data_IF_747926816832
#
_entry.id   IF_747926816832
#
_cell.length_a   1.000
_cell.length_b   1.000
_cell.length_c   1.000
_cell.angle_alpha   90.00
_cell.angle_beta   90.00
_cell.angle_gamma   90.00
#
_symmetry.space_group_name_H-M   'P 1'
#
loop_
_entity.id
_entity.type
_entity.pdbx_description
1 polymer ?
#
# COMPACT_ATOMS: atom_id res chain seq x y z
N UNK A 1 11.90 7.36 10.05
CA UNK A 1 10.32 7.27 9.68
C UNK A 1 9.98 8.12 8.66
N UNK A 2 9.22 7.90 8.06
CA UNK A 2 9.30 8.38 6.47
C UNK A 2 7.48 8.69 6.95
N UNK A 3 6.85 10.01 6.78
CA UNK A 3 5.74 10.61 7.26
C UNK A 3 4.74 10.91 6.05
N UNK A 4 3.42 10.26 6.05
CA UNK A 4 2.39 10.69 5.04
C UNK A 4 1.58 11.42 5.71
N UNK A 5 2.06 12.91 5.78
CA UNK A 5 1.51 14.37 6.26
C UNK A 5 0.78 15.16 5.12
N UNK A 6 0.82 14.53 4.01
CA UNK A 6 0.63 15.50 2.64
C UNK A 6 -0.71 15.57 2.37
N UNK A 7 -1.76 14.93 3.11
CA UNK A 7 -2.65 14.00 3.20
C UNK A 7 -3.91 15.86 3.38
N UNK A 8 -5.13 15.72 2.60
CA UNK A 8 -5.82 17.73 2.87
C UNK A 8 -7.34 16.42 3.20
N UNK A 9 -7.59 15.65 2.40
CA UNK A 9 -8.59 15.17 2.79
C UNK A 9 -8.59 13.42 3.16
N UNK A 10 -7.69 13.74 4.43
CA UNK A 10 -7.48 12.02 5.12
C UNK A 10 -6.83 12.85 6.11
N UNK A 11 -6.92 12.09 7.57
CA UNK A 11 -6.20 12.67 8.66
C UNK A 11 -6.68 11.75 9.77
N UNK A 12 -5.49 11.21 10.81
CA UNK A 12 -5.43 10.55 11.64
C UNK A 12 -5.59 11.40 13.46
N UNK A 13 -7.15 11.48 13.39
CA UNK A 13 -7.44 12.90 14.48
C UNK A 13 -6.59 12.10 16.22
N UNK A 14 -6.55 10.71 16.14
CA UNK A 14 -6.24 10.01 17.82
C UNK A 14 -6.25 8.89 17.49
N UNK A 15 -5.71 7.92 18.74
CA UNK A 15 -5.01 6.90 18.75
C UNK A 15 -5.26 6.45 20.28
N UNK A 16 -6.10 5.53 20.76
CA UNK A 16 -6.63 4.82 22.09
C UNK A 16 -6.96 3.41 22.06
N UNK A 17 -6.59 2.50 22.65
CA UNK A 17 -7.07 1.51 23.37
C UNK A 17 -7.68 0.57 21.92
N UNK A 18 -6.12 0.37 21.20
CA UNK A 18 -6.36 -0.54 20.38
C UNK A 18 -7.01 -0.03 18.81
N UNK A 19 -7.53 1.53 18.69
CA UNK A 19 -8.26 2.01 18.13
C UNK A 19 -8.14 3.03 17.47
N UNK A 20 -8.20 3.55 16.29
CA UNK A 20 -7.54 4.68 15.57
C UNK A 20 -9.12 5.52 15.32
N UNK A 21 -9.01 6.28 15.58
CA UNK A 21 -9.98 7.68 14.88
C UNK A 21 -9.48 8.62 13.80
N UNK A 22 -10.12 8.75 12.67
CA UNK A 22 -9.93 9.03 11.31
C UNK A 22 -10.56 9.40 10.97
N UNK A 23 -10.55 10.72 9.80
CA UNK A 23 -11.15 11.76 8.96
C UNK A 23 -11.17 10.95 7.82
N UNK A 24 -12.33 10.68 6.45
CA UNK A 24 -11.83 10.55 5.12
C UNK A 24 -12.56 11.40 4.70
N UNK A 25 -12.28 12.37 3.94
CA UNK A 25 -13.11 13.61 3.67
C UNK A 25 -14.00 14.54 4.46
N UNK A 26 -15.29 14.06 4.36
CA UNK A 26 -15.80 14.86 5.69
C UNK A 26 -16.54 13.47 7.08
N UNK A 27 -16.28 12.79 6.54
CA UNK A 27 -16.63 11.66 7.37
C UNK A 27 -15.63 11.15 8.63
N UNK A 28 -15.77 10.76 9.28
CA UNK A 28 -14.99 10.20 10.73
C UNK A 28 -15.72 8.66 11.28
N UNK A 29 -14.19 8.04 11.27
CA UNK A 29 -14.19 6.45 11.41
C UNK A 29 -13.55 6.37 12.41
N UNK A 30 -14.15 5.13 13.31
CA UNK A 30 -13.59 4.50 14.61
C UNK A 30 -13.59 3.07 13.80
N UNK A 31 -12.31 3.06 13.77
CA UNK A 31 -11.07 1.08 13.11
C UNK A 31 -10.29 0.91 14.19
N UNK A 32 -10.06 -0.38 14.39
CA UNK A 32 -9.15 -1.05 15.27
C UNK A 32 -8.43 -0.81 14.48
N UNK A 33 -6.74 -0.67 15.35
CA UNK A 33 -5.34 -0.70 14.87
C UNK A 33 -4.66 -1.52 16.00
N UNK A 34 -4.03 -2.53 15.12
CA UNK A 34 -2.92 -3.31 16.55
C UNK A 34 -1.82 -2.98 16.50
N UNK A 35 -1.36 -1.80 16.13
CA UNK A 35 -0.47 -1.06 16.66
C UNK A 35 -0.55 -0.27 17.99
N UNK A 36 -1.64 0.18 17.97
CA UNK A 36 -2.60 1.19 19.42
C UNK A 36 -2.01 0.40 20.34
N UNK A 37 -1.64 -0.06 20.60
CA UNK A 37 -1.34 -0.52 22.40
C UNK A 37 -0.99 0.21 23.28
N UNK A 38 -1.28 1.52 23.01
CA UNK A 38 -1.88 2.60 24.48
C UNK A 38 -2.83 3.00 24.51
N UNK A 39 -3.70 3.66 25.86
CA UNK A 39 -4.54 3.85 25.93
C UNK A 39 -3.89 5.58 26.13
N UNK A 40 -5.39 6.40 26.07
CA UNK A 40 -5.55 7.65 26.17
C UNK A 40 -7.07 8.11 26.76
N UNK A 41 -7.14 9.58 27.32
CA UNK A 41 -8.63 9.66 27.68
C UNK A 41 -9.40 9.79 26.62
N UNK A 42 -8.92 9.73 24.95
CA UNK A 42 -10.17 10.29 24.08
C UNK A 42 -11.16 11.22 23.95
N UNK A 43 -10.49 12.15 24.53
CA UNK A 43 -10.51 13.94 24.95
C UNK A 43 -11.74 14.50 23.43
N UNK A 44 -11.11 13.66 22.64
CA UNK A 44 -11.58 14.45 20.70
C UNK A 44 -12.91 13.61 20.74
N UNK A 45 -14.34 15.17 20.74
CA UNK A 45 -15.80 14.85 20.38
C UNK A 45 -15.86 13.73 19.27
N UNK A 46 -15.34 13.44 18.37
CA UNK A 46 -15.50 12.37 17.34
C UNK A 46 -15.58 10.89 17.69
N UNK A 47 -14.67 10.91 18.76
CA UNK A 47 -14.80 9.40 19.32
C UNK A 47 -16.04 9.18 19.72
N UNK A 48 -17.23 9.63 20.05
CA UNK A 48 -18.78 9.44 20.46
C UNK A 48 -19.65 9.35 19.81
N UNK A 49 -19.40 10.62 18.18
CA UNK A 49 -20.24 10.81 17.60
C UNK A 49 -19.61 10.68 16.15
N UNK A 50 -19.05 9.83 16.04
CA UNK A 50 -18.51 8.92 14.73
C UNK A 50 -19.59 8.79 13.81
N UNK A 51 -19.11 9.24 12.24
CA UNK A 51 -19.98 7.83 11.44
C UNK A 51 -20.16 6.89 11.49
N UNK A 52 -19.21 6.22 11.54
CA UNK A 52 -19.61 4.56 11.71
C UNK A 52 -17.95 4.10 12.78
N UNK A 53 -18.25 3.37 13.20
CA UNK A 53 -17.54 2.52 13.64
C UNK A 53 -17.60 0.65 13.63
N UNK A 54 -15.93 0.54 13.53
CA UNK A 54 -16.01 -1.13 12.97
C UNK A 54 -15.45 -1.94 14.09
N UNK A 55 -16.51 -2.93 14.80
CA UNK A 55 -15.85 -3.86 16.39
C UNK A 55 -15.87 -5.04 15.53
N UNK A 56 -14.65 -5.43 16.21
CA UNK A 56 -14.07 -6.80 16.41
C UNK A 56 -15.14 -7.74 16.51
N UNK A 57 -15.60 -9.14 16.17
CA UNK A 57 -16.37 -10.29 16.70
C UNK A 57 -15.89 -11.39 16.38
N UNK A 58 -15.38 -12.56 17.12
CA UNK A 58 -14.61 -13.45 16.57
C UNK A 58 -13.50 -13.24 15.41
N UNK A 59 -13.15 -14.32 14.84
CA UNK A 59 -12.38 -14.12 13.85
C UNK A 59 -12.67 -13.06 13.01
N UNK A 60 -13.90 -12.15 12.59
CA UNK A 60 -14.56 -11.14 11.82
C UNK A 60 -14.81 -9.47 12.34
N UNK A 61 -15.80 -9.20 12.08
CA UNK A 61 -16.35 -7.80 12.49
C UNK A 61 -17.34 -7.50 11.96
N UNK A 62 -18.16 -6.02 12.29
CA UNK A 62 -19.29 -5.63 11.67
C UNK A 62 -18.92 -4.12 12.08
N UNK A 63 -19.38 -3.18 10.58
CA UNK A 63 -19.73 -2.03 10.68
C UNK A 63 -21.02 -1.62 10.92
N UNK A 64 -20.54 -0.78 12.20
CA UNK A 64 -21.66 0.40 12.79
C UNK A 64 -21.84 1.42 12.35
N UNK A 65 -22.81 1.76 11.35
CA UNK A 65 -22.98 2.63 10.51
C UNK A 65 -24.26 3.68 11.09
N UNK A 66 -23.50 4.81 11.41
CA UNK A 66 -24.47 6.22 12.04
C UNK A 66 -25.06 7.35 10.83
N UNK A 67 -23.76 7.58 9.94
CA UNK A 67 -24.26 7.98 9.07
C UNK A 67 -23.02 8.55 7.70
N UNK A 68 -23.15 7.09 7.23
CA UNK A 68 -22.49 6.90 6.15
C UNK A 68 -22.94 6.67 4.42
N UNK A 69 -22.56 7.15 3.40
CA UNK A 69 -23.39 6.68 2.08
C UNK A 69 -21.96 4.92 2.28
N UNK A 70 -22.71 4.58 1.09
CA UNK A 70 -22.12 3.16 0.77
C UNK A 70 -20.72 3.40 0.35
N UNK A 71 -20.08 4.30 -0.34
CA UNK A 71 -19.12 4.83 -0.75
C UNK A 71 -18.90 6.25 -1.04
N UNK A 72 -17.80 7.17 -0.86
CA UNK A 72 -17.09 8.36 -1.02
C UNK A 72 -16.10 8.11 -1.90
N UNK A 73 -15.57 9.85 -2.36
CA UNK A 73 -13.95 9.79 -2.87
C UNK A 73 -13.67 11.09 -1.74
N UNK A 74 -12.11 10.51 -1.84
CA UNK A 74 -11.00 11.56 -0.88
C UNK A 74 -9.75 11.64 -1.63
N UNK A 75 -9.03 13.22 -2.08
CA UNK A 75 -8.19 13.23 -2.93
C UNK A 75 -6.72 13.19 -1.92
N UNK A 76 -5.78 12.90 -2.49
CA UNK A 76 -4.41 12.94 -2.81
C UNK A 76 -3.79 13.91 -3.53
N UNK A 77 -3.71 15.20 -3.37
CA UNK A 77 -2.87 15.79 -4.76
C UNK A 77 -4.03 15.51 -5.85
N UNK A 78 -3.17 15.42 -6.80
CA UNK A 78 -3.91 14.97 -8.07
C UNK A 78 -4.66 13.54 -8.39
N UNK A 79 -4.76 12.96 -7.22
CA UNK A 79 -5.30 11.13 -7.32
C UNK A 79 -6.61 11.93 -6.39
N UNK A 80 -7.46 10.55 -6.81
CA UNK A 80 -8.57 10.47 -6.23
C UNK A 80 -8.84 9.10 -6.22
N UNK A 81 -9.38 8.64 -4.81
CA UNK A 81 -9.63 7.64 -4.68
C UNK A 81 -10.99 7.24 -3.71
N UNK A 82 -11.97 6.04 -4.23
CA UNK A 82 -13.19 5.81 -3.93
C UNK A 82 -13.09 4.79 -2.62
N UNK A 83 -13.39 5.38 -1.38
CA UNK A 83 -13.43 4.57 -0.40
C UNK A 83 -14.69 4.42 0.36
N UNK A 84 -14.64 2.91 1.04
CA UNK A 84 -16.04 2.32 1.62
C UNK A 84 -15.95 1.30 2.24
N UNK A 85 -16.69 1.52 3.76
CA UNK A 85 -17.05 -0.06 4.13
C UNK A 85 -16.97 -1.25 3.44
N UNK A 86 -16.09 -2.16 4.04
CA UNK A 86 -16.28 -3.26 3.42
C UNK A 86 -16.58 -4.15 4.60
N UNK A 87 -15.84 -5.81 4.22
CA UNK A 87 -16.61 -6.77 4.68
C UNK A 87 -15.97 -6.68 6.22
N UNK A 88 -14.61 -6.21 5.73
CA UNK A 88 -13.63 -6.10 6.54
C UNK A 88 -13.34 -5.00 7.33
N UNK A 89 -12.31 -4.37 8.21
CA UNK A 89 -12.21 -2.99 8.57
C UNK A 89 -11.69 -2.21 8.51
N UNK A 90 -11.33 -2.71 6.61
CA UNK A 90 -10.48 -1.62 5.34
C UNK A 90 -11.32 -0.83 5.02
N UNK A 91 -10.91 0.31 4.41
CA UNK A 91 -12.06 0.92 3.78
C UNK A 91 -11.61 1.29 2.35
N UNK A 92 -10.15 0.07 1.72
CA UNK A 92 -10.04 0.38 0.48
C UNK A 92 -8.75 1.46 -0.02
N UNK A 93 -8.57 1.99 0.95
CA UNK A 93 -7.18 3.06 1.19
C UNK A 93 -6.21 2.72 1.53
N UNK A 94 -4.82 2.82 2.25
CA UNK A 94 -3.56 2.69 3.10
C UNK A 94 -2.95 4.13 2.87
N UNK A 95 -3.66 4.86 3.86
CA UNK A 95 -3.21 6.37 3.75
C UNK A 95 -1.52 6.72 3.98
N UNK A 96 -1.31 6.23 4.25
CA UNK A 96 0.15 5.65 4.92
C UNK A 96 1.47 5.56 3.56
N UNK A 97 0.65 4.88 2.22
CA UNK A 97 1.63 4.76 1.27
C UNK A 97 1.50 6.19 0.45
N UNK A 98 0.51 7.34 0.62
CA UNK A 98 1.20 8.31 0.36
C UNK A 98 2.68 8.72 -0.35
N UNK A 99 3.46 8.67 1.26
CA UNK A 99 4.32 9.04 1.43
C UNK A 99 5.70 8.29 -0.08
N UNK A 100 5.19 7.11 0.23
CA UNK A 100 5.82 5.76 -1.21
C UNK A 100 5.10 6.52 -2.31
N UNK A 101 4.26 6.74 -2.69
CA UNK A 101 3.72 7.59 -4.04
C UNK A 101 4.48 9.04 -4.55
N UNK A 102 4.57 9.70 -3.57
CA UNK A 102 5.29 11.00 -4.30
C UNK A 102 7.01 10.42 -4.28
N UNK A 103 7.37 9.92 -3.25
CA UNK A 103 9.05 9.44 -3.84
C UNK A 103 8.63 8.71 -5.34
N UNK A 104 8.03 7.59 -5.66
CA UNK A 104 8.08 6.65 -6.88
C UNK A 104 7.63 7.73 -7.69
N UNK A 105 6.76 8.61 -7.90
CA UNK A 105 6.62 9.68 -8.96
C UNK A 105 7.50 10.32 -9.03
N UNK A 106 8.79 10.93 -8.54
CA UNK A 106 9.25 11.73 -8.58
C UNK A 106 10.59 11.46 -9.72
N UNK A 107 10.66 9.84 -8.99
CA UNK A 107 11.61 8.80 -10.02
C UNK A 107 11.18 8.66 -11.37
N UNK A 108 10.05 8.29 -11.47
CA UNK A 108 9.71 7.99 -12.55
C UNK A 108 9.39 9.78 -13.66
N UNK A 109 9.36 10.43 -13.06
CA UNK A 109 8.96 11.79 -13.75
C UNK A 109 10.59 12.17 -14.15
N UNK A 110 11.10 12.43 -13.39
CA UNK A 110 12.60 12.79 -13.51
C UNK A 110 13.88 11.21 -14.70
N UNK A 111 13.18 10.35 -14.82
CA UNK A 111 13.73 9.03 -15.21
C UNK A 111 14.35 9.43 -16.88
N UNK A 112 13.89 10.17 -17.24
CA UNK A 112 14.19 10.44 -18.94
C UNK A 112 13.92 9.61 -19.94
N UNK A 113 13.45 8.36 -19.60
CA UNK A 113 12.74 7.24 -20.05
C UNK A 113 11.28 6.75 -20.22
N UNK A 114 10.74 6.17 -20.82
CA UNK A 114 9.63 5.26 -20.66
C UNK A 114 9.74 3.68 -19.42
N UNK A 115 8.71 4.19 -18.46
CA UNK A 115 9.17 3.24 -17.17
C UNK A 115 7.69 2.45 -17.38
N UNK A 116 8.76 1.18 -16.69
CA UNK A 116 7.40 0.02 -16.75
C UNK A 116 7.29 -1.01 -15.60
N UNK A 117 6.63 -0.61 -15.23
CA UNK A 117 6.00 -0.52 -13.05
C UNK A 117 5.48 -2.04 -13.31
N UNK A 118 6.01 -3.22 -12.64
CA UNK A 118 4.91 -4.29 -11.98
C UNK A 118 4.64 -3.76 -10.70
N UNK A 119 3.45 -3.88 -10.32
CA UNK A 119 2.72 -3.59 -9.49
C UNK A 119 1.83 -4.85 -8.77
N UNK A 120 2.90 -5.79 -7.72
CA UNK A 120 2.00 -7.01 -7.38
C UNK A 120 1.16 -6.70 -5.83
N UNK A 121 0.45 -7.91 -5.97
CA UNK A 121 -0.80 -7.17 -4.25
C UNK A 121 -1.24 -5.87 -4.17
N UNK A 122 -1.76 -5.59 -5.68
CA UNK A 122 -1.83 -4.00 -6.17
C UNK A 122 -2.97 -3.81 -4.77
N UNK A 123 -3.83 -4.56 -4.86
CA UNK A 123 -5.11 -4.06 -3.86
C UNK A 123 -6.15 -3.43 -5.01
N UNK A 124 -6.79 -2.02 -4.20
CA UNK A 124 -7.34 -0.90 -4.98
C UNK A 124 -6.66 0.01 -5.84
N UNK A 125 -5.39 -0.41 -6.28
CA UNK A 125 -4.71 0.15 -7.33
C UNK A 125 -4.10 2.13 -6.97
N UNK A 126 -4.04 2.02 -4.99
CA UNK A 126 -2.98 3.47 -5.33
C UNK A 126 -2.12 3.93 -5.30
N UNK A 127 -1.09 2.21 -6.22
CA UNK A 127 0.25 3.07 -6.02
C UNK A 127 0.11 3.01 -7.48
N UNK A 128 -0.57 2.31 -8.29
CA UNK A 128 -0.50 1.99 -9.93
C UNK A 128 -1.12 3.21 -10.48
N UNK A 129 -2.58 3.72 -9.60
CA UNK A 129 -2.83 4.91 -10.08
C UNK A 129 -1.61 6.23 -10.12
N UNK A 130 -1.06 6.27 -8.83
CA UNK A 130 0.05 7.54 -8.89
C UNK A 130 1.06 6.58 -9.73
N UNK A 131 1.43 5.44 -10.10
CA UNK A 131 2.82 5.65 -11.28
C UNK A 131 2.17 6.11 -12.37
N UNK A 132 0.84 5.69 -13.04
CA UNK A 132 0.61 5.83 -14.24
C UNK A 132 0.24 7.33 -14.28
N UNK A 133 -0.08 8.03 -13.56
CA UNK A 133 0.02 9.50 -13.27
C UNK A 133 1.00 10.34 -13.04
N UNK A 134 2.16 9.47 -12.72
CA UNK A 134 3.60 10.37 -13.09
C UNK A 134 3.77 9.50 -14.70
N UNK A 135 3.64 9.02 -15.53
CA UNK A 135 3.51 9.15 -17.08
C UNK A 135 4.22 7.33 -16.90
N UNK A 136 4.03 6.29 -15.82
CA UNK A 136 4.89 4.48 -16.53
C UNK A 136 3.48 4.55 -17.38
N UNK A 137 3.92 2.97 -17.68
CA UNK A 137 3.00 1.67 -18.13
C UNK A 137 3.02 0.89 -17.11
N UNK A 138 2.02 0.49 -16.53
CA UNK A 138 1.36 -0.23 -15.48
C UNK A 138 0.94 -1.46 -15.82
N UNK A 139 1.48 -2.65 -14.93
CA UNK A 139 1.27 -4.06 -14.49
C UNK A 139 0.54 -4.02 -13.10
N UNK A 140 -0.94 -4.39 -13.17
CA UNK A 140 -1.26 -4.44 -12.12
C UNK A 140 -1.81 -5.93 -11.66
N UNK A 141 -1.68 -6.42 -10.64
CA UNK A 141 -1.59 -7.82 -10.46
C UNK A 141 -2.25 -7.57 -9.05
N UNK A 142 -3.03 -7.91 -8.62
CA UNK A 142 -4.04 -9.05 -7.49
C UNK A 142 -5.11 -10.34 -7.63
N UNK A 143 -5.17 -10.70 -6.48
CA UNK A 143 -5.40 -12.25 -6.78
C UNK A 143 -7.23 -12.24 -6.78
N UNK A 144 -7.88 -10.82 -6.26
CA UNK A 144 -8.93 -10.58 -5.66
C UNK A 144 -9.41 -9.51 -6.72
N UNK A 145 -10.60 -10.32 -7.55
CA UNK A 145 -11.32 -9.39 -8.83
C UNK A 145 -12.14 -8.11 -8.44
N UNK A 146 -12.19 -8.46 -7.20
CA UNK A 146 -13.12 -7.19 -6.91
C UNK A 146 -12.35 -5.97 -6.63
N UNK A 147 -10.85 -6.09 -5.91
CA UNK A 147 -10.25 -5.20 -5.92
C UNK A 147 -9.79 -4.78 -7.21
N UNK A 148 -9.25 -5.36 -8.57
CA UNK A 148 -8.89 -5.00 -9.75
C UNK A 148 -9.93 -4.48 -10.23
N UNK A 149 -11.06 -5.07 -10.03
CA UNK A 149 -12.24 -3.80 -10.46
C UNK A 149 -12.11 -2.46 -10.22
N UNK A 150 -12.21 -2.24 -8.45
CA UNK A 150 -11.91 -0.78 -8.27
C UNK A 150 -10.70 -0.31 -8.19
N UNK A 151 -9.65 -0.77 -8.35
CA UNK A 151 -8.65 -0.10 -9.17
C UNK A 151 -8.45 0.52 -10.42
N UNK A 152 -9.39 -0.04 -11.46
CA UNK A 152 -9.80 0.51 -12.71
C UNK A 152 -10.85 1.68 -12.30
N UNK A 153 -11.71 1.68 -11.20
CA UNK A 153 -12.64 2.67 -10.65
C UNK A 153 -11.35 3.99 -10.36
N UNK A 154 -10.68 3.52 -9.53
CA UNK A 154 -9.90 4.83 -8.77
C UNK A 154 -9.19 5.39 -10.24
N UNK A 155 -8.71 4.55 -10.88
CA UNK A 155 -7.48 5.67 -12.41
C UNK A 155 -8.84 6.39 -13.39
N UNK A 156 -10.02 5.93 -13.53
CA UNK A 156 -11.14 6.53 -13.75
C UNK A 156 -11.07 8.27 -13.13
N UNK A 157 -11.00 7.56 -12.24
CA UNK A 157 -11.44 9.10 -10.89
C UNK A 157 -10.29 9.91 -10.95
N UNK A 158 -9.19 8.86 -11.05
CA UNK A 158 -7.78 9.96 -11.52
C UNK A 158 -7.88 10.55 -12.37
N UNK A 159 -8.38 10.55 -13.40
CA UNK A 159 -8.08 11.16 -14.81
C UNK A 159 -7.11 10.27 -15.45
N UNK A 160 -6.60 8.43 -15.38
CA UNK A 160 -5.66 8.18 -16.04
C UNK A 160 -6.24 6.66 -16.23
N UNK A 161 -7.94 6.91 -16.71
CA UNK A 161 -8.12 5.73 -16.87
C UNK A 161 -7.73 4.96 -18.52
N UNK A 162 -7.56 5.86 -19.49
CA UNK A 162 -6.77 5.68 -20.71
C UNK A 162 -5.31 5.36 -20.77
N UNK A 163 -4.89 5.59 -19.35
CA UNK A 163 -3.27 5.56 -19.52
C UNK A 163 -3.03 3.70 -19.44
N UNK A 164 -1.44 3.68 -19.87
CA UNK A 164 -1.09 2.27 -20.36
C UNK A 164 -1.39 1.30 -19.14
N UNK A 165 -2.27 1.23 -18.14
CA UNK A 165 -2.57 0.35 -17.24
C UNK A 165 -2.94 -1.48 -17.50
N UNK A 166 -2.43 -2.26 -17.41
CA UNK A 166 -2.95 -3.98 -17.65
C UNK A 166 -3.38 -4.34 -16.62
N UNK A 167 -4.43 -4.86 -16.43
CA UNK A 167 -4.65 -5.14 -15.12
C UNK A 167 -4.80 -6.64 -15.07
N UNK A 168 -4.52 -7.47 -13.61
CA UNK A 168 -4.26 -9.02 -14.05
C UNK A 168 -4.72 -9.74 -13.26
N UNK A 169 -6.01 -10.03 -13.01
CA UNK A 169 -6.32 -11.16 -11.73
C UNK A 169 -5.56 -12.30 -11.69
N UNK A 170 -5.10 -12.54 -10.81
CA UNK A 170 -3.76 -13.53 -10.61
C UNK A 170 -2.98 -13.56 -9.57
N UNK A 171 -2.99 -15.05 -8.90
CA UNK A 171 -1.36 -15.08 -8.25
C UNK A 171 -0.36 -14.46 -8.25
N UNK A 172 0.18 -13.63 -7.68
CA UNK A 172 1.48 -12.65 -8.46
C UNK A 172 2.59 -13.84 -8.38
N UNK A 173 2.63 -14.90 -7.66
CA UNK A 173 4.02 -15.82 -7.78
C UNK A 173 3.56 -16.40 -8.76
N UNK A 174 2.54 -16.67 -9.24
CA UNK A 174 2.81 -17.68 -10.68
C UNK A 174 2.85 -16.51 -11.94
N UNK A 175 2.44 -15.43 -11.75
CA UNK A 175 1.95 -14.48 -12.74
C UNK A 175 4.14 -14.05 -13.00
N UNK A 176 5.01 -13.82 -11.79
CA UNK A 176 6.30 -13.58 -11.90
C UNK A 176 7.10 -14.65 -12.89
N UNK A 177 6.62 -15.80 -12.45
CA UNK A 177 7.14 -16.90 -12.94
C UNK A 177 6.96 -17.39 -14.57
N UNK A 178 5.75 -16.74 -14.95
CA UNK A 178 5.47 -16.71 -16.33
C UNK A 178 5.65 -15.88 -17.08
N UNK A 179 6.19 -14.11 -16.49
CA UNK A 179 7.01 -13.53 -17.36
C UNK A 179 8.42 -13.88 -17.53
N UNK A 180 8.91 -14.54 -15.80
CA UNK A 180 10.07 -14.80 -16.50
C UNK A 180 10.41 -15.74 -17.69
N UNK A 181 9.73 -16.81 -17.50
CA UNK A 181 9.68 -17.87 -18.72
C UNK A 181 9.13 -16.49 -20.36
N UNK A 182 8.72 -16.09 -20.33
CA UNK A 182 8.04 -14.81 -21.38
C UNK A 182 9.66 -14.25 -21.53
N UNK A 183 10.32 -13.83 -20.94
CA UNK A 183 11.46 -13.01 -21.16
C UNK A 183 11.01 -11.60 -20.89
N UNK A 184 9.81 -11.06 -20.18
CA UNK A 184 9.34 -10.11 -19.81
C UNK A 184 10.16 -9.48 -18.61
N UNK A 185 10.24 -7.99 -19.04
CA UNK A 185 11.11 -6.97 -17.86
C UNK A 185 11.16 -6.08 -17.29
N UNK A 186 10.87 -5.26 -16.30
CA UNK A 186 10.67 -4.43 -15.48
C UNK A 186 11.23 -3.17 -14.94
N UNK A 187 11.21 -2.44 -15.24
CA UNK A 187 12.11 -1.23 -14.82
C UNK A 187 11.95 -0.24 -13.61
N UNK A 188 10.78 -0.91 -12.71
CA UNK A 188 10.33 -0.94 -11.31
C UNK A 188 9.45 -2.28 -10.58
N UNK A 189 9.78 -2.17 -9.62
CA UNK A 189 8.66 -3.28 -9.27
C UNK A 189 7.87 -2.82 -7.24
N UNK A 190 7.16 -2.71 -7.50
CA UNK A 190 6.31 -2.43 -6.29
C UNK A 190 5.49 -3.64 -5.47
N UNK A 191 5.72 -4.02 -4.42
CA UNK A 191 5.00 -5.23 -3.63
C UNK A 191 4.58 -5.23 -2.53
N UNK A 192 3.64 -5.45 -2.10
CA UNK A 192 3.19 -5.54 -0.80
C UNK A 192 2.40 -6.45 -0.37
N UNK A 193 3.12 -7.71 0.15
CA UNK A 193 2.87 -8.81 0.25
C UNK A 193 1.75 -9.19 1.96
N UNK A 194 0.37 -10.08 1.60
CA UNK A 194 0.41 -9.88 2.85
C UNK A 194 0.74 -10.76 3.79
N UNK A 195 0.42 -10.51 4.97
CA UNK A 195 1.55 -10.87 5.94
C UNK A 195 0.86 -12.20 6.41
N UNK A 196 0.05 -12.93 6.02
CA UNK A 196 -0.88 -14.74 6.35
C UNK A 196 -1.84 -14.46 5.01
N UNK A 197 -2.50 -15.53 4.58
CA UNK A 197 -3.18 -15.93 3.60
C UNK A 197 -3.51 -17.27 3.61
N UNK A 198 -4.41 -17.79 2.53
CA UNK A 198 -4.54 -18.85 2.60
C UNK A 198 -5.32 -19.35 0.98
N UNK A 199 -4.39 -20.27 0.36
CA UNK A 199 -4.55 -20.98 -0.64
C UNK A 199 -5.68 -21.34 -1.35
N UNK A 200 -5.96 -21.20 -2.08
CA UNK A 200 -7.66 -22.35 -2.43
C UNK A 200 -7.93 -23.99 -2.13
N UNK A 201 -6.65 -24.20 -2.08
CA UNK A 201 -6.32 -26.11 -1.46
C UNK A 201 -6.16 -26.04 -0.38
N UNK A 202 -5.86 -24.82 0.71
CA UNK A 202 -5.38 -25.27 2.23
C UNK A 202 -3.90 -24.69 2.28
N UNK A 203 -3.70 -24.38 1.24
CA UNK A 203 -2.15 -23.56 1.25
C UNK A 203 -2.07 -22.54 2.67
N UNK A 204 -0.82 -22.40 3.71
CA UNK A 204 -0.53 -21.23 4.10
C UNK A 204 0.49 -20.60 3.70
N UNK A 205 0.47 -19.26 3.83
CA UNK A 205 0.82 -18.20 3.71
C UNK A 205 1.38 -17.71 4.79
N UNK A 206 2.63 -17.17 4.82
CA UNK A 206 2.97 -16.19 5.77
C UNK A 206 4.24 -16.01 5.05
N UNK A 207 4.09 -14.42 5.44
CA UNK A 207 5.25 -13.61 4.63
C UNK A 207 6.41 -13.82 4.92
N UNK A 208 6.99 -14.24 6.59
CA UNK A 208 8.07 -14.33 7.61
C UNK A 208 8.73 -15.56 6.18
N UNK A 209 8.44 -16.65 6.01
CA UNK A 209 8.62 -17.80 5.49
C UNK A 209 8.78 -18.17 4.16
N UNK A 210 8.18 -16.75 3.23
CA UNK A 210 8.28 -16.52 2.05
C UNK A 210 9.08 -15.74 1.00
N UNK A 211 9.45 -14.18 2.50
CA UNK A 211 9.58 -13.16 1.23
C UNK A 211 10.84 -12.90 1.04
N UNK A 212 12.31 -13.96 0.82
CA UNK A 212 13.35 -13.97 0.90
C UNK A 212 13.50 -14.43 -0.62
N UNK A 213 12.67 -16.21 -0.68
CA UNK A 213 12.36 -16.48 -2.16
C UNK A 213 11.25 -15.55 -2.97
N UNK A 214 10.59 -15.09 -2.48
CA UNK A 214 9.88 -13.95 -3.10
C UNK A 214 10.56 -12.96 -3.97
N UNK A 215 11.93 -12.10 -3.17
CA UNK A 215 12.62 -10.91 -3.55
C UNK A 215 13.31 -11.30 -4.17
N UNK A 216 14.07 -12.94 -4.21
CA UNK A 216 14.65 -13.48 -4.91
C UNK A 216 14.31 -14.45 -6.55
N UNK A 217 12.91 -14.32 -6.67
CA UNK A 217 12.49 -14.95 -7.69
C UNK A 217 11.91 -13.33 -8.44
N UNK A 218 11.60 -12.41 -7.79
CA UNK A 218 11.16 -11.00 -8.26
C UNK A 218 12.27 -10.28 -8.83
N UNK A 219 13.60 -10.46 -8.16
CA UNK A 219 14.80 -10.20 -9.02
C UNK A 219 15.61 -10.42 -10.29
N UNK A 220 14.98 -11.44 -10.70
CA UNK A 220 15.06 -12.00 -11.84
C UNK A 220 14.20 -11.18 -13.02
N UNK A 221 13.31 -10.47 -12.79
CA UNK A 221 12.35 -9.65 -13.65
C UNK A 221 12.69 -8.17 -14.10
N UNK A 222 13.52 -7.78 -12.91
CA UNK A 222 14.22 -6.61 -13.14
C UNK A 222 14.38 -6.26 -14.54
N UNK A 223 14.55 -5.22 -15.04
CA UNK A 223 15.37 -4.84 -16.69
C UNK A 223 16.68 -4.94 -16.00
N UNK A 224 17.61 -4.66 -17.25
CA UNK A 224 19.41 -4.29 -17.05
C UNK A 224 19.41 -3.07 -16.33
N UNK A 225 18.23 -1.66 -16.46
CA UNK A 225 18.62 -0.79 -16.22
C UNK A 225 17.32 -0.05 -15.19
N UNK A 226 17.26 -1.02 -13.84
CA UNK A 226 16.09 -0.98 -13.26
C UNK A 226 16.08 0.80 -12.49
N UNK A 227 14.79 1.21 -12.23
CA UNK A 227 14.92 2.86 -11.67
C UNK A 227 14.64 1.97 -10.51
N UNK A 228 13.88 1.42 -9.64
CA UNK A 228 13.53 1.01 -8.66
C UNK A 228 12.89 0.02 -8.24
N UNK A 229 12.80 -0.31 -6.80
CA UNK A 229 12.17 -1.35 -5.94
C UNK A 229 11.45 -1.19 -4.68
N UNK A 230 10.38 -1.31 -4.37
CA UNK A 230 9.77 -1.20 -3.34
C UNK A 230 8.88 -2.48 -2.97
N UNK A 231 9.41 -2.30 -1.14
CA UNK A 231 8.88 -3.54 -0.67
C UNK A 231 8.14 -3.29 0.07
N UNK A 232 7.09 -3.19 0.91
CA UNK A 232 6.05 -3.10 1.92
C UNK A 232 5.52 -4.63 2.79
N UNK A 233 6.11 -3.91 3.82
CA UNK A 233 5.26 -5.26 4.93
C UNK A 233 4.25 -4.62 6.13
N UNK A 234 3.24 -5.07 6.56
CA UNK A 234 2.85 -4.87 7.76
C UNK A 234 2.97 -5.64 8.95
N UNK A 235 3.36 -6.82 8.57
CA UNK A 235 3.90 -8.38 9.72
C UNK A 235 4.34 -7.91 10.87
N UNK A 236 3.97 -7.49 12.09
CA UNK A 236 4.43 -7.31 13.27
C UNK A 236 5.86 -8.41 13.44
N UNK A 237 6.58 -8.09 13.92
CA UNK A 237 8.32 -9.02 13.54
C UNK A 237 9.01 -8.31 12.43
N UNK A 238 8.34 -7.67 12.10
CA UNK A 238 9.28 -7.70 10.50
C UNK A 238 10.05 -6.81 10.64
N UNK A 239 10.99 -6.53 10.83
CA UNK A 239 11.78 -5.04 11.50
C UNK A 239 11.82 -4.58 9.81
N UNK A 240 12.22 -2.95 9.65
CA UNK A 240 13.11 -2.62 8.15
C UNK A 240 14.36 -3.11 7.90
N UNK A 241 14.86 -3.39 9.19
CA UNK A 241 15.92 -3.36 8.80
C UNK A 241 16.08 -4.79 8.25
N UNK A 242 15.51 -6.28 8.59
CA UNK A 242 15.37 -7.74 7.93
C UNK A 242 15.27 -7.44 7.20
N UNK A 243 14.04 -6.69 6.48
CA UNK A 243 13.81 -6.37 5.26
C UNK A 243 14.37 -5.98 4.30
N UNK A 244 15.65 -4.74 5.00
CA UNK A 244 16.44 -4.40 3.97
C UNK A 244 17.44 -5.86 4.01
N UNK A 245 18.08 -6.42 4.65
CA UNK A 245 19.33 -7.44 4.54
C UNK A 245 19.00 -7.86 3.67
N UNK A 246 17.30 -9.04 3.41
CA UNK A 246 16.96 -9.94 2.57
C UNK A 246 17.09 -8.76 1.32
N UNK A 247 16.23 -7.62 0.80
CA UNK A 247 16.52 -6.88 -0.41
C UNK A 247 18.25 -7.11 -0.80
N UNK A 248 19.47 -6.45 0.86
CA UNK A 248 20.34 -6.48 -0.32
C UNK A 248 21.57 -7.89 -0.88
N UNK A 249 20.65 -9.03 -0.28
CA UNK A 249 21.18 -9.80 -0.31
C UNK A 249 20.31 -10.34 -1.71
N UNK A 250 19.53 -9.87 -2.34
CA UNK A 250 18.51 -10.61 -3.67
C UNK A 250 18.32 -9.96 -4.45
N UNK A 251 18.83 -8.42 -4.46
CA UNK A 251 18.23 -7.82 -5.49
C UNK A 251 20.20 -7.43 -6.47
N UNK A 252 20.13 -7.08 -7.90
CA UNK A 252 21.59 -6.25 -8.06
C UNK A 252 22.43 -5.73 -7.27
N UNK A 253 23.17 -5.86 -7.54
CA UNK A 253 24.14 -5.25 -6.35
C UNK A 253 24.79 -3.34 -7.38
N UNK A 254 24.89 -3.27 -8.17
CA UNK A 254 25.49 -2.37 -9.14
C UNK A 254 24.60 -1.16 -9.08
N UNK A 255 25.16 0.39 -8.67
CA UNK A 255 24.40 1.57 -8.68
C UNK A 255 23.31 1.41 -7.64
N UNK A 256 23.04 1.28 -6.48
CA UNK A 256 22.50 0.96 -5.98
C UNK A 256 22.52 2.10 -4.56
N UNK A 257 20.91 2.39 -3.86
CA UNK A 257 20.90 2.94 -2.75
C UNK A 257 19.87 2.42 -1.90
N UNK A 258 19.37 1.83 -0.79
CA UNK A 258 18.66 1.21 -0.07
C UNK A 258 18.66 1.73 1.11
N UNK A 259 17.59 2.55 1.02
CA UNK A 259 16.64 2.57 2.68
C UNK A 259 15.60 2.26 2.69
N UNK A 260 15.46 2.07 4.42
CA UNK A 260 14.52 1.23 5.35
C UNK A 260 13.88 1.96 6.45
N UNK A 261 12.65 1.94 6.48
CA UNK A 261 12.16 3.17 7.50
C UNK A 261 10.55 2.17 7.60
N UNK A 262 10.16 2.86 8.74
CA UNK A 262 8.97 2.87 9.01
C UNK A 262 7.62 3.75 8.04
N UNK A 263 6.41 3.65 7.95
CA UNK A 263 5.66 4.57 7.33
C UNK A 263 5.24 4.72 8.71
N UNK A 264 4.94 6.16 9.02
CA UNK A 264 3.84 6.48 9.83
C UNK A 264 2.67 7.81 9.14
N UNK A 265 1.86 7.98 10.36
CA UNK A 265 0.89 8.96 9.92
C UNK A 265 0.73 10.30 11.26
N UNK A 266 0.62 11.10 10.98
CA UNK A 266 0.78 12.27 12.71
C UNK A 266 -0.58 11.76 13.14
N UNK A 267 -1.01 12.50 14.29
CA UNK A 267 -2.00 12.41 14.86
C UNK A 267 -2.51 14.22 15.07
N UNK A 268 -3.69 13.97 15.02
CA UNK A 268 -4.00 15.96 14.76
C UNK A 268 -4.60 16.35 16.62
N UNK A 269 -4.70 15.31 17.14
CA UNK A 269 -4.76 15.57 18.92
C UNK A 269 -3.22 15.96 19.37
N UNK A 270 -2.38 15.18 19.41
CA UNK A 270 -1.14 15.86 19.86
C UNK A 270 0.32 15.77 18.60
N UNK A 271 1.09 15.69 18.81
CA UNK A 271 2.30 15.43 18.38
C UNK A 271 2.84 14.26 17.73
N UNK A 272 2.35 13.09 17.73
CA UNK A 272 2.71 12.13 17.73
C UNK A 272 2.06 10.97 16.55
N UNK A 273 3.16 10.14 16.07
CA UNK A 273 2.92 9.80 14.68
C UNK A 273 2.91 7.92 15.15
N UNK A 274 1.49 7.72 14.42
CA UNK A 274 1.54 6.35 14.23
C UNK A 274 1.82 5.88 13.97
N UNK A 275 2.89 4.71 14.10
CA UNK A 275 3.52 3.87 13.24
C UNK A 275 2.30 2.58 12.41
N UNK A 276 2.57 2.31 11.18
CA UNK A 276 1.80 1.65 10.59
C UNK A 276 2.21 0.85 9.28
N UNK A 277 3.54 0.42 8.84
CA UNK A 277 4.26 -0.32 8.69
C UNK A 277 5.72 -0.30 8.38
N UNK A 278 6.03 -0.46 7.20
CA UNK A 278 7.93 -0.52 6.90
C UNK A 278 8.00 -0.70 5.60
N UNK A 279 8.79 -0.17 5.04
CA UNK A 279 8.84 0.11 3.56
C UNK A 279 10.65 -0.18 3.84
N UNK A 280 11.16 -0.94 2.27
CA UNK A 280 12.35 -0.92 1.83
C UNK A 280 12.20 -0.27 0.27
N UNK A 281 12.83 0.56 0.15
CA UNK A 281 13.11 1.49 -1.13
C UNK A 281 14.29 1.14 -1.52
N UNK A 282 14.99 1.00 -3.11
CA UNK A 282 15.43 0.85 -3.60
C UNK A 282 15.19 1.50 -5.11
N UNK A 283 16.92 2.76 -4.69
CA UNK A 283 16.88 3.41 -6.16
C UNK A 283 18.23 2.98 -7.05
N UNK A 284 18.14 2.85 -8.58
CA UNK A 284 18.85 2.00 -8.82
C UNK A 284 19.78 3.70 -9.92
N UNK A 285 20.91 3.71 -10.17
CA UNK A 285 21.70 4.63 -11.40
C UNK A 285 22.42 5.51 -10.15
N UNK A 286 23.09 6.54 -10.79
CA UNK A 286 23.44 7.69 -10.37
C UNK A 286 22.56 8.90 -10.12
N UNK A 287 22.22 9.13 -9.14
CA UNK A 287 22.05 10.16 -8.32
C UNK A 287 22.10 11.61 -8.30
#
# INVERSE_FOLDING_TARGET
MWIADNWQDYSLIDTSGGEKLERGGKYTLVRPDPQVIWDSDKKHPSWRSADASYKRIGGGGSWRINSLPESWNISYGDLTFKIAPSGFKHTGLFPEQAVNWDWFRDLIKNAGRPIKVLNLFAYTGGATVAAAKAGASVVHVDSSKGMVARAKENAQLSGVGEAPIRYIVDDCKKFVEREIRRGNRYDAVIMDPPSYGRGPNGEVWKLEDNIDSLVALISNILSDEPLFFLLNSYTTGLSPLAMRYIVELRLPTQNRTIEAEELGIPTEVDAHVLPCGSSVRVCFGRF
#
